data_IF_912525200332
#
_entry.id   IF_912525200332
#
_cell.length_a   1.000
_cell.length_b   1.000
_cell.length_c   1.000
_cell.angle_alpha   90.00
_cell.angle_beta   90.00
_cell.angle_gamma   90.00
#
_symmetry.space_group_name_H-M   'P 1'
#
loop_
_entity.id
_entity.type
_entity.pdbx_description
1 polymer ?
#
# COMPACT_ATOMS: atom_id res chain seq x y z
N UNK A 1 -16.01 16.63 -20.63
CA UNK A 1 -14.90 16.80 -21.88
C UNK A 1 -13.58 15.59 -21.26
N UNK A 2 -13.23 14.70 -21.28
CA UNK A 2 -12.82 13.48 -21.14
C UNK A 2 -11.48 13.32 -22.08
N UNK A 3 -10.79 14.18 -20.92
CA UNK A 3 -8.96 13.52 -21.59
C UNK A 3 -8.58 12.51 -21.17
N UNK A 4 -8.28 11.63 -22.62
CA UNK A 4 -7.47 10.44 -22.60
C UNK A 4 -5.90 10.33 -22.48
N UNK A 5 -5.91 9.64 -20.82
CA UNK A 5 -4.35 9.41 -21.33
C UNK A 5 -3.50 8.40 -22.45
N UNK A 6 -3.06 8.72 -23.05
CA UNK A 6 -2.52 7.67 -23.78
C UNK A 6 -1.85 6.36 -23.99
N UNK A 7 -1.60 5.55 -24.47
CA UNK A 7 -1.36 3.97 -23.60
C UNK A 7 0.53 4.25 -24.51
N UNK A 8 1.32 4.37 -23.40
CA UNK A 8 2.17 3.99 -23.22
C UNK A 8 2.68 2.37 -23.06
N UNK A 9 3.81 2.14 -24.13
CA UNK A 9 3.90 1.01 -24.41
C UNK A 9 5.71 0.40 -24.13
N UNK A 10 5.71 0.09 -22.46
CA UNK A 10 6.26 0.08 -21.87
C UNK A 10 6.77 -1.38 -20.98
N UNK A 11 6.63 -2.64 -21.38
CA UNK A 11 7.00 -3.55 -20.50
C UNK A 11 7.64 -3.66 -18.97
N UNK A 12 7.54 -2.99 -18.19
CA UNK A 12 7.96 -3.80 -17.02
C UNK A 12 7.30 -4.02 -16.20
N UNK A 13 7.09 -5.51 -15.65
CA UNK A 13 6.72 -6.43 -14.38
C UNK A 13 7.25 -6.12 -13.47
N UNK A 14 7.62 -4.77 -12.98
CA UNK A 14 8.10 -4.20 -11.68
C UNK A 14 6.49 -4.58 -10.91
N UNK A 15 6.86 -5.57 -9.76
CA UNK A 15 5.98 -6.25 -8.62
C UNK A 15 6.21 -4.44 -7.79
N UNK A 16 5.20 -3.98 -8.02
CA UNK A 16 5.09 -2.97 -7.15
C UNK A 16 4.28 -2.91 -5.97
N UNK A 17 4.63 -3.98 -4.91
CA UNK A 17 3.95 -3.78 -3.86
C UNK A 17 3.56 -2.17 -2.87
N UNK A 18 2.19 -1.85 -3.07
CA UNK A 18 1.69 -0.69 -2.70
C UNK A 18 2.28 0.91 -3.62
N UNK A 19 1.73 0.98 -4.94
CA UNK A 19 1.81 2.56 -4.73
C UNK A 19 0.19 3.02 -5.22
N UNK A 20 -1.16 3.17 -5.83
CA UNK A 20 -2.09 3.50 -6.19
C UNK A 20 -2.66 4.78 -5.30
N UNK A 21 -1.74 5.74 -6.08
CA UNK A 21 -1.71 7.19 -5.87
C UNK A 21 -3.33 7.44 -6.10
N UNK A 22 -4.30 7.23 -4.64
CA UNK A 22 -6.03 7.43 -5.30
C UNK A 22 -6.40 8.03 -4.10
N UNK A 23 -6.22 9.70 -4.19
CA UNK A 23 -7.11 10.76 -3.50
C UNK A 23 -6.23 12.52 -3.14
N UNK A 24 -7.15 12.97 -3.59
CA UNK A 24 -6.41 14.43 -3.01
C UNK A 24 -6.02 14.54 -1.62
N UNK A 25 -4.83 14.53 -1.48
CA UNK A 25 -4.25 14.98 -0.25
C UNK A 25 -4.41 17.11 -0.18
N UNK A 26 -4.96 17.47 0.75
CA UNK A 26 -4.12 18.77 0.52
C UNK A 26 -2.72 19.20 0.33
N UNK A 27 -2.36 20.36 -0.21
CA UNK A 27 -0.77 20.67 -0.71
C UNK A 27 0.09 20.64 0.49
N UNK A 28 0.40 18.84 0.61
CA UNK A 28 1.65 19.11 0.96
C UNK A 28 3.03 19.18 -0.27
N UNK A 29 4.06 20.10 0.63
CA UNK A 29 4.91 20.71 -0.54
C UNK A 29 5.92 19.21 -0.79
N UNK A 30 5.55 19.23 -2.17
CA UNK A 30 6.66 17.64 -3.00
C UNK A 30 6.49 16.31 -2.21
N UNK A 31 6.10 15.50 -3.40
CA UNK A 31 5.70 14.18 -3.11
C UNK A 31 7.40 13.52 -3.74
N UNK A 32 8.13 12.42 -2.86
CA UNK A 32 9.38 12.40 -2.42
C UNK A 32 9.47 11.03 -3.41
N UNK A 33 9.86 10.88 -4.56
CA UNK A 33 10.32 9.15 -4.81
C UNK A 33 12.06 8.94 -4.39
N UNK A 34 11.65 7.95 -3.59
CA UNK A 34 13.13 7.77 -3.32
C UNK A 34 13.35 6.32 -3.60
N UNK A 35 14.62 6.04 -4.36
CA UNK A 35 15.09 4.94 -4.75
C UNK A 35 16.41 4.05 -4.25
N UNK A 36 16.26 2.94 -3.82
CA UNK A 36 17.39 2.44 -2.93
C UNK A 36 18.75 2.20 -4.02
N UNK A 37 19.58 3.25 -3.54
CA UNK A 37 20.62 2.81 -3.66
C UNK A 37 21.90 1.67 -4.17
N UNK A 38 22.21 1.00 -4.80
CA UNK A 38 23.11 -0.55 -5.28
C UNK A 38 23.78 -0.41 -4.13
N UNK A 39 24.49 -1.55 -3.39
CA UNK A 39 25.31 -1.94 -2.14
C UNK A 39 26.46 -2.23 -3.02
N UNK A 40 27.36 -2.46 -2.53
CA UNK A 40 29.04 -2.29 -2.86
C UNK A 40 29.38 -3.26 -3.75
N UNK A 41 28.51 -4.61 -3.65
CA UNK A 41 28.75 -5.83 -4.22
C UNK A 41 28.83 -5.92 -6.09
N UNK A 42 29.89 -6.50 -6.73
CA UNK A 42 30.25 -6.31 -8.30
C UNK A 42 29.08 -7.11 -8.92
N UNK A 43 28.21 -7.99 -8.99
CA UNK A 43 27.62 -8.41 -9.77
C UNK A 43 26.10 -7.29 -9.31
N UNK A 44 25.41 -7.20 -8.45
CA UNK A 44 24.70 -5.99 -8.12
C UNK A 44 24.91 -4.58 -8.82
N UNK A 45 26.13 -3.98 -9.00
CA UNK A 45 26.45 -3.05 -9.81
C UNK A 45 25.53 -2.65 -11.30
N UNK A 46 25.61 -3.97 -11.69
CA UNK A 46 24.82 -4.38 -13.22
C UNK A 46 23.08 -4.05 -13.43
N UNK A 47 22.84 -4.81 -12.18
CA UNK A 47 21.41 -4.90 -11.88
C UNK A 47 20.70 -3.90 -11.51
N UNK A 48 21.45 -3.38 -10.66
CA UNK A 48 20.62 -2.57 -9.49
C UNK A 48 20.92 -0.89 -9.87
N UNK A 49 22.17 -0.75 -10.98
CA UNK A 49 22.41 0.23 -11.84
C UNK A 49 21.95 0.53 -13.24
N UNK A 50 21.26 -0.52 -13.76
CA UNK A 50 20.24 -0.22 -14.68
C UNK A 50 18.78 -0.10 -14.47
N UNK A 51 18.41 -0.77 -13.05
CA UNK A 51 16.92 -0.02 -12.27
C UNK A 51 16.91 1.45 -11.84
N UNK A 52 17.91 1.91 -11.59
CA UNK A 52 18.78 3.46 -11.16
C UNK A 52 18.33 4.25 -12.08
N UNK A 53 19.40 4.05 -13.61
CA UNK A 53 19.01 4.76 -14.57
C UNK A 53 17.69 5.00 -15.32
N UNK A 54 16.90 4.16 -15.30
CA UNK A 54 15.50 4.08 -15.84
C UNK A 54 15.20 4.53 -15.02
N UNK A 55 15.10 4.95 -13.09
CA UNK A 55 14.05 5.65 -13.09
C UNK A 55 14.62 7.24 -12.62
N UNK A 56 16.05 7.47 -12.69
CA UNK A 56 16.60 8.98 -13.43
C UNK A 56 16.50 9.23 -14.67
N UNK A 57 15.66 8.06 -15.69
CA UNK A 57 15.19 8.62 -17.07
C UNK A 57 13.69 9.05 -16.92
N UNK A 58 13.07 8.16 -16.43
CA UNK A 58 11.80 8.59 -15.88
C UNK A 58 11.60 9.73 -15.12
N UNK A 59 12.46 10.12 -14.01
CA UNK A 59 12.14 10.97 -13.05
C UNK A 59 12.35 12.49 -13.83
N UNK A 60 13.02 12.26 -15.32
CA UNK A 60 12.96 13.43 -15.91
C UNK A 60 11.88 14.04 -16.80
N UNK A 61 10.75 13.54 -16.80
CA UNK A 61 9.30 13.30 -17.39
C UNK A 61 8.42 14.13 -16.40
N UNK A 62 9.06 13.84 -15.21
CA UNK A 62 7.97 13.99 -14.43
C UNK A 62 8.77 15.08 -13.17
N UNK A 63 8.96 16.24 -13.62
CA UNK A 63 9.72 17.61 -12.84
C UNK A 63 8.96 17.89 -11.77
N UNK A 64 7.58 17.71 -11.52
CA UNK A 64 6.55 18.24 -10.35
C UNK A 64 7.13 17.09 -9.18
N UNK A 65 7.61 15.73 -9.10
CA UNK A 65 7.61 14.67 -8.15
C UNK A 65 9.32 15.54 -7.92
N UNK A 66 9.62 15.00 -6.73
CA UNK A 66 10.84 15.18 -6.35
C UNK A 66 11.35 13.83 -6.33
N UNK A 67 12.50 13.20 -7.02
CA UNK A 67 13.24 12.38 -6.81
C UNK A 67 14.32 12.77 -6.17
N UNK A 68 14.61 11.31 -5.15
CA UNK A 68 15.59 11.49 -4.67
C UNK A 68 16.66 9.97 -4.28
N UNK A 69 17.09 9.49 -4.61
CA UNK A 69 17.92 8.24 -4.01
C UNK A 69 18.69 7.79 -2.83
N UNK A 70 18.67 6.67 -2.29
CA UNK A 70 19.52 6.71 -0.80
C UNK A 70 19.69 5.26 -0.70
N UNK A 71 20.73 4.64 0.12
CA UNK A 71 21.31 3.31 -0.05
C UNK A 71 20.02 2.03 1.02
N UNK A 72 19.63 1.13 0.29
CA UNK A 72 18.31 0.54 0.63
C UNK A 72 18.99 -0.07 2.46
N UNK A 73 20.12 0.10 2.78
CA UNK A 73 20.21 0.32 4.52
C UNK A 73 20.30 1.12 5.37
N UNK A 74 20.52 2.68 4.60
CA UNK A 74 19.83 3.73 4.98
C UNK A 74 18.58 3.90 5.11
N UNK A 75 17.62 3.50 4.15
CA UNK A 75 16.53 3.30 3.84
C UNK A 75 15.86 2.44 5.30
N UNK A 76 16.36 1.52 5.21
CA UNK A 76 15.57 0.49 6.82
C UNK A 76 16.46 0.93 7.65
N UNK A 77 17.62 1.57 8.16
CA UNK A 77 17.79 2.45 9.66
C UNK A 77 16.84 3.60 9.54
N UNK A 78 16.14 4.43 8.56
CA UNK A 78 15.84 5.72 9.15
C UNK A 78 14.38 5.23 9.40
N UNK A 79 13.95 4.36 8.25
CA UNK A 79 11.90 3.76 8.28
C UNK A 79 12.19 3.07 9.86
N UNK A 80 12.87 3.07 10.68
CA UNK A 80 12.76 2.35 12.03
C UNK A 80 12.85 3.37 12.91
N UNK A 81 13.46 4.72 12.74
CA UNK A 81 13.88 6.00 13.51
C UNK A 81 12.86 7.00 13.18
N UNK A 82 12.14 6.83 12.05
CA UNK A 82 11.50 8.37 11.84
C UNK A 82 10.98 7.71 10.22
N UNK A 83 9.42 7.03 10.32
CA UNK A 83 8.85 6.84 9.32
C UNK A 83 8.43 7.77 8.29
N UNK A 84 8.07 8.96 8.79
CA UNK A 84 7.55 10.27 8.37
C UNK A 84 8.06 10.85 7.60
N UNK A 85 9.54 10.78 7.34
CA UNK A 85 10.42 10.99 5.90
C UNK A 85 9.94 10.55 4.82
N UNK A 86 9.48 9.46 4.46
CA UNK A 86 8.90 8.78 3.38
C UNK A 86 7.65 9.14 3.02
N UNK A 87 7.26 9.00 1.45
CA UNK A 87 6.21 9.18 0.49
C UNK A 87 6.07 8.17 -0.01
N UNK A 88 7.14 8.10 -1.16
CA UNK A 88 6.56 6.97 -2.43
C UNK A 88 8.03 6.25 -2.46
N UNK A 89 7.99 5.11 -2.28
CA UNK A 89 8.93 4.30 -2.32
C UNK A 89 8.93 3.35 -3.49
N UNK A 90 10.21 2.87 -4.45
CA UNK A 90 10.30 2.20 -6.13
C UNK A 90 11.43 1.88 -5.41
N UNK A 91 11.51 0.33 -5.82
CA UNK A 91 12.39 -0.16 -5.51
C UNK A 91 12.45 -2.41 -6.24
N UNK A 92 13.48 -2.67 -6.34
CA UNK A 92 13.52 -3.90 -7.19
C UNK A 92 12.57 -4.93 -6.29
N UNK A 93 12.11 -6.24 -6.92
CA UNK A 93 10.87 -6.96 -6.76
C UNK A 93 11.07 -7.54 -4.80
N UNK A 94 12.90 -7.94 -4.47
CA UNK A 94 12.75 -8.49 -3.44
C UNK A 94 12.86 -7.27 -2.57
N UNK A 95 13.46 -6.68 -2.71
CA UNK A 95 13.74 -5.04 -1.74
C UNK A 95 12.14 -4.65 -1.33
N UNK A 96 11.43 -4.78 -2.42
CA UNK A 96 9.58 -4.20 -2.12
C UNK A 96 9.27 -5.32 -0.94
N UNK A 97 9.75 -6.41 -1.18
CA UNK A 97 8.84 -7.52 -0.66
C UNK A 97 9.44 -7.27 1.16
N UNK A 98 10.79 -6.94 1.28
CA UNK A 98 10.64 -6.90 3.08
C UNK A 98 10.76 -5.68 3.27
N UNK A 99 10.88 -4.79 2.71
CA UNK A 99 10.40 -3.12 2.88
C UNK A 99 8.79 -3.41 2.97
N UNK A 100 8.29 -3.90 2.31
CA UNK A 100 6.80 -3.82 2.71
C UNK A 100 6.41 -4.35 3.97
N UNK A 101 6.90 -5.54 3.96
CA UNK A 101 6.82 -6.40 5.78
C UNK A 101 7.10 -5.37 6.56
N UNK A 102 8.50 -4.85 6.58
CA UNK A 102 9.20 -3.56 7.53
C UNK A 102 8.18 -2.90 8.03
N UNK A 103 7.36 -1.99 6.73
CA UNK A 103 6.48 -0.99 7.36
C UNK A 103 4.99 -1.35 7.65
N UNK A 104 4.77 -2.72 7.27
CA UNK A 104 3.42 -3.07 7.74
C UNK A 104 3.77 -3.85 9.76
N UNK A 105 4.76 -4.18 9.30
CA UNK A 105 4.76 -4.25 11.13
C UNK A 105 5.33 -3.35 11.85
N UNK A 106 5.43 -1.76 11.37
CA UNK A 106 5.33 -0.63 12.03
C UNK A 106 3.80 -0.27 12.40
N UNK A 107 2.97 -0.85 11.62
CA UNK A 107 1.74 0.39 11.48
C UNK A 107 0.64 -0.83 12.25
N UNK A 108 0.90 -1.81 13.02
CA UNK A 108 0.58 -3.08 13.61
C UNK A 108 0.07 -4.73 12.95
N UNK A 109 0.63 -4.69 11.80
CA UNK A 109 1.42 -5.83 11.22
C UNK A 109 0.45 -5.95 9.87
N UNK A 110 0.41 -7.86 9.26
CA UNK A 110 -0.12 -8.09 8.00
C UNK A 110 -1.53 -7.82 8.35
N UNK A 111 -2.26 -8.11 8.96
CA UNK A 111 -4.10 -8.30 9.24
C UNK A 111 -4.34 -6.55 8.91
N UNK A 112 -3.99 -5.67 8.69
CA UNK A 112 -4.29 -4.32 8.65
C UNK A 112 -3.87 -3.75 7.44
N UNK A 113 -3.09 -4.37 6.67
CA UNK A 113 -2.23 -3.90 5.57
C UNK A 113 -2.90 -4.46 4.11
N UNK A 114 -3.37 -3.36 3.37
CA UNK A 114 -3.65 -3.92 1.95
C UNK A 114 -2.25 -3.81 1.01
N UNK A 115 -3.24 -4.46 -0.05
CA UNK A 115 -2.32 -4.66 -1.03
C UNK A 115 -2.77 -4.75 -2.49
N UNK A 116 -2.63 -3.65 -3.90
CA UNK A 116 -3.13 -4.04 -5.45
C UNK A 116 -1.70 -4.57 -6.15
N UNK A 117 -2.03 -5.29 -6.60
CA UNK A 117 -0.82 -5.64 -7.82
C UNK A 117 -1.39 -5.37 -9.38
N UNK A 118 -1.11 -4.51 -10.13
CA UNK A 118 -1.67 -3.36 -11.43
C UNK A 118 -0.88 -4.06 -12.33
N UNK A 119 -1.51 -4.83 -13.47
CA UNK A 119 -0.93 -5.61 -14.64
C UNK A 119 -0.94 -4.18 -15.89
N UNK A 120 -1.06 -5.17 -16.83
CA UNK A 120 -1.15 -4.71 -18.39
C UNK A 120 -2.26 -4.53 -18.95
N UNK A 121 -2.95 -3.96 -19.77
CA UNK A 121 -4.46 -4.67 -20.58
C UNK A 121 -5.29 -4.21 -19.49
N UNK A 122 -5.13 -3.46 -18.30
CA UNK A 122 -6.22 -2.82 -17.47
C UNK A 122 -6.41 -4.04 -16.24
N UNK A 123 -5.66 -4.60 -16.35
CA UNK A 123 -5.90 -5.87 -15.05
C UNK A 123 -5.37 -5.58 -13.95
N UNK A 124 -6.17 -5.47 -12.97
CA UNK A 124 -5.59 -5.11 -11.55
C UNK A 124 -6.30 -6.15 -10.56
N UNK A 125 -5.46 -6.73 -9.37
CA UNK A 125 -5.54 -7.50 -8.43
C UNK A 125 -5.34 -7.01 -7.58
N UNK A 126 -6.69 -6.86 -6.42
CA UNK A 126 -6.37 -6.67 -5.22
C UNK A 126 -6.55 -7.38 -3.95
N UNK A 127 -5.48 -7.66 -2.97
CA UNK A 127 -5.16 -8.94 -2.06
C UNK A 127 -4.98 -8.54 -0.52
N UNK A 128 -5.33 -9.12 0.07
CA UNK A 128 -4.71 -9.25 1.56
C UNK A 128 -3.41 -9.86 1.54
N UNK A 129 -2.10 -9.15 2.14
CA UNK A 129 -1.11 -9.60 2.16
C UNK A 129 -1.00 -10.37 3.19
N UNK A 130 -1.80 -10.71 4.23
CA UNK A 130 -1.62 -12.30 5.29
C UNK A 130 -1.78 -13.39 4.58
N UNK A 131 -1.03 -14.00 5.50
CA UNK A 131 -1.46 -15.63 4.85
C UNK A 131 -3.02 -16.00 5.24
N UNK A 132 -3.14 -17.48 5.10
CA UNK A 132 -4.49 -17.73 4.93
C UNK A 132 -4.55 -18.16 6.84
N UNK A 133 -4.17 -18.05 7.25
CA UNK A 133 -3.90 -18.13 8.95
C UNK A 133 -5.25 -19.84 9.15
N UNK A 134 -4.29 -20.95 8.69
CA UNK A 134 -5.05 -22.56 8.67
C UNK A 134 -5.77 -22.47 10.29
N UNK A 135 -5.49 -22.37 11.29
CA UNK A 135 -5.27 -22.65 13.11
C UNK A 135 -6.26 -21.63 13.07
N UNK A 136 -7.27 -20.73 12.60
CA UNK A 136 -8.41 -20.23 12.70
C UNK A 136 -9.01 -19.89 11.55
N UNK A 137 -9.00 -21.17 10.90
CA UNK A 137 -9.82 -21.00 9.80
C UNK A 137 -11.28 -21.74 10.33
N UNK A 138 -12.15 -20.71 9.41
CA UNK A 138 -13.93 -21.48 9.58
C UNK A 138 -14.09 -20.99 11.39
N UNK A 139 -13.36 -20.64 12.14
CA UNK A 139 -13.92 -19.85 13.81
C UNK A 139 -14.29 -18.80 13.61
N UNK A 140 -14.59 -17.88 12.99
CA UNK A 140 -14.77 -16.89 12.85
C UNK A 140 -14.22 -15.67 13.77
N UNK A 141 -13.21 -16.06 13.90
CA UNK A 141 -11.99 -15.44 14.60
C UNK A 141 -10.89 -14.19 13.34
N UNK A 142 -11.25 -14.08 12.38
CA UNK A 142 -10.23 -13.58 11.45
C UNK A 142 -10.22 -12.01 11.37
N UNK A 143 -9.58 -11.02 11.35
CA UNK A 143 -9.53 -10.03 11.06
C UNK A 143 -9.74 -9.34 9.57
N UNK A 144 -11.01 -9.24 9.15
CA UNK A 144 -11.50 -8.40 7.46
C UNK A 144 -10.63 -7.66 6.68
N UNK A 145 -10.14 -6.45 8.00
CA UNK A 145 -9.84 -5.21 7.74
C UNK A 145 -8.52 -4.97 6.35
N UNK A 146 -7.19 -6.03 6.89
CA UNK A 146 -6.87 -5.84 4.97
C UNK A 146 -7.01 -6.23 3.65
N UNK A 147 -8.40 -7.37 3.95
CA UNK A 147 -8.96 -7.42 2.81
C UNK A 147 -10.50 -6.43 2.28
N UNK A 148 -10.48 -6.01 3.26
CA UNK A 148 -11.67 -4.68 3.22
C UNK A 148 -10.82 -3.72 2.42
N UNK A 149 -9.60 -3.31 3.26
CA UNK A 149 -8.69 -1.83 2.68
C UNK A 149 -8.53 -2.11 1.44
N UNK A 150 -7.76 -3.31 0.96
CA UNK A 150 -7.46 -3.67 -0.82
C UNK A 150 -9.09 -3.61 -1.58
N UNK A 151 -10.02 -3.98 -1.19
CA UNK A 151 -11.50 -3.74 -1.49
C UNK A 151 -11.45 -2.13 -1.61
N UNK A 152 -11.04 -1.38 -0.74
CA UNK A 152 -11.59 -0.09 -0.96
C UNK A 152 -10.43 0.62 -1.84
N UNK A 153 -8.93 0.19 -1.96
CA UNK A 153 -7.79 0.29 -3.08
C UNK A 153 -8.74 0.16 -4.46
N UNK A 154 -9.50 -1.01 -4.47
CA UNK A 154 -10.33 -1.54 -5.80
C UNK A 154 -11.30 -0.63 -6.18
N UNK A 155 -11.73 -0.13 -5.05
CA UNK A 155 -12.99 0.93 -5.25
C UNK A 155 -12.51 2.22 -6.35
N UNK A 156 -11.14 3.00 -5.43
CA UNK A 156 -10.37 4.27 -5.79
C UNK A 156 -9.77 4.23 -6.94
N UNK A 157 -9.67 2.72 -7.79
CA UNK A 157 -8.92 2.49 -8.78
C UNK A 157 -10.32 2.38 -9.83
N UNK A 158 -11.30 1.89 -9.42
CA UNK A 158 -12.52 2.29 -10.90
C UNK A 158 -13.35 3.41 -10.61
N UNK A 159 -12.42 4.40 -10.07
CA UNK A 159 -13.15 6.08 -9.57
C UNK A 159 -14.04 6.16 -8.94
N UNK A 160 -14.43 5.30 -8.10
CA UNK A 160 -15.71 5.10 -7.22
C UNK A 160 -14.95 5.70 -5.66
N UNK A 161 -15.14 7.04 -6.29
CA UNK A 161 -13.87 7.30 -4.53
C UNK A 161 -15.18 7.83 -3.42
N UNK A 162 -16.19 8.04 -3.52
CA UNK A 162 -17.35 8.02 -2.40
C UNK A 162 -17.59 7.15 -1.89
N UNK A 163 -18.07 6.14 -2.33
CA UNK A 163 -17.95 4.71 -1.68
C UNK A 163 -17.02 3.93 -0.92
N UNK A 164 -15.90 4.61 -1.67
CA UNK A 164 -14.57 3.50 -0.90
C UNK A 164 -13.97 4.53 0.22
N UNK A 165 -14.22 6.06 -0.17
CA UNK A 165 -14.24 6.99 1.39
C UNK A 165 -15.10 6.48 2.73
N UNK A 166 -16.25 6.26 2.07
CA UNK A 166 -17.83 5.75 3.39
C UNK A 166 -17.09 4.98 4.13
N UNK A 167 -16.93 3.67 3.13
CA UNK A 167 -16.50 2.35 3.95
C UNK A 167 -14.68 2.47 4.91
N UNK A 168 -14.04 3.29 3.93
CA UNK A 168 -12.85 3.63 4.71
C UNK A 168 -13.02 4.37 6.26
N UNK A 169 -13.66 5.17 6.14
CA UNK A 169 -14.18 6.17 7.49
C UNK A 169 -15.14 5.38 8.34
N UNK A 170 -15.98 4.79 8.38
CA UNK A 170 -16.30 3.30 8.73
C UNK A 170 -15.52 2.64 9.61
N UNK A 171 -14.86 1.69 8.74
CA UNK A 171 -13.51 1.14 9.28
C UNK A 171 -12.82 1.83 10.38
N UNK A 172 -12.13 2.91 10.07
CA UNK A 172 -11.35 3.89 10.72
C UNK A 172 -12.25 3.81 11.91
N UNK A 173 -13.47 4.15 11.93
CA UNK A 173 -14.17 5.02 13.26
C UNK A 173 -14.22 3.42 13.98
N UNK A 174 -14.25 2.14 13.44
CA UNK A 174 -14.24 1.23 13.74
C UNK A 174 -13.85 0.67 15.40
N UNK A 175 -12.55 0.99 14.59
CA UNK A 175 -10.83 0.63 14.76
C UNK A 175 -11.13 1.69 16.08
N UNK A 176 -11.18 2.88 15.78
CA UNK A 176 -11.02 4.01 16.88
C UNK A 176 -11.64 3.92 18.01
N UNK A 177 -12.91 3.56 17.76
CA UNK A 177 -13.68 3.42 19.18
C UNK A 177 -13.56 2.22 20.02
N UNK A 178 -12.96 1.12 19.42
CA UNK A 178 -12.38 0.18 20.71
C UNK A 178 -13.39 -0.48 20.93
N UNK A 179 -14.54 -0.52 20.55
CA UNK A 179 -15.36 -1.16 21.22
C UNK A 179 -15.56 -2.97 20.95
N UNK A 180 -15.37 -2.78 19.63
CA UNK A 180 -15.69 -3.89 18.57
C UNK A 180 -14.57 -4.13 18.01
N UNK A 181 -13.21 -5.10 18.64
CA UNK A 181 -11.90 -5.40 17.74
C UNK A 181 -12.12 -7.29 18.03
N UNK A 182 -11.19 -6.82 16.75
CA UNK A 182 -11.08 -8.60 16.77
C UNK A 182 -9.32 -8.45 17.66
N UNK A 183 -9.25 -10.28 17.79
CA UNK A 183 -8.09 -10.60 18.78
C UNK A 183 -6.59 -9.52 18.52
N UNK A 184 -6.44 -10.07 16.84
CA UNK A 184 -5.20 -9.37 16.55
C UNK A 184 -4.99 -7.74 16.53
N UNK A 185 -6.12 -7.24 16.74
CA UNK A 185 -6.12 -5.80 17.55
C UNK A 185 -6.33 -5.70 18.59
N UNK A 186 -6.06 -6.26 19.70
CA UNK A 186 -5.99 -6.65 21.24
C UNK A 186 -7.46 -6.33 21.50
N UNK A 187 -8.91 -6.97 20.80
CA UNK A 187 -10.30 -6.65 21.33
C UNK A 187 -10.34 -8.82 21.66
N UNK A 188 -11.93 -9.02 21.76
CA UNK A 188 -12.19 -9.81 22.23
C UNK A 188 -13.66 -11.08 21.23
N UNK A 189 -13.91 -9.49 19.97
CA UNK A 189 -14.86 -10.12 18.99
C UNK A 189 -14.50 -10.80 17.79
N UNK A 190 -15.76 -11.24 17.17
CA UNK A 190 -15.77 -12.27 16.33
C UNK A 190 -15.75 -11.15 14.98
N UNK A 191 -15.19 -12.11 14.46
CA UNK A 191 -15.36 -11.55 12.52
C UNK A 191 -16.85 -10.90 11.86
N UNK A 192 -17.08 -11.81 12.28
CA UNK A 192 -18.85 -11.56 12.04
C UNK A 192 -19.61 -10.16 13.09
N UNK A 193 -19.47 -10.13 13.91
CA UNK A 193 -19.09 -8.73 15.51
C UNK A 193 -18.66 -7.53 14.97
N UNK A 194 -17.14 -7.69 13.82
CA UNK A 194 -16.42 -6.29 13.45
C UNK A 194 -16.76 -5.75 12.32
N UNK A 195 -17.50 -6.78 11.39
CA UNK A 195 -18.28 -6.48 10.15
C UNK A 195 -19.72 -6.14 10.12
N UNK A 196 -20.38 -6.89 11.44
CA UNK A 196 -21.37 -6.26 11.59
C UNK A 196 -21.67 -4.69 12.03
N UNK A 197 -21.06 -4.40 12.42
CA UNK A 197 -20.57 -2.77 13.17
C UNK A 197 -19.66 -1.96 12.44
N UNK A 198 -19.09 -2.32 11.01
CA UNK A 198 -18.55 -1.80 9.86
C UNK A 198 -19.85 -1.43 9.23
N UNK A 199 -20.99 -2.49 8.92
CA UNK A 199 -21.95 -2.02 7.99
C UNK A 199 -22.83 -1.27 8.52
N UNK A 200 -23.29 -1.52 9.42
CA UNK A 200 -24.05 -0.20 10.82
C UNK A 200 -23.51 0.94 10.66
N UNK A 201 -22.34 1.41 10.80
CA UNK A 201 -21.33 2.61 10.44
C UNK A 201 -21.93 3.11 9.39
N UNK A 202 -21.97 2.16 7.97
CA UNK A 202 -22.09 2.45 6.38
C UNK A 202 -23.09 3.23 6.54
N UNK A 203 -24.34 2.66 7.09
CA UNK A 203 -25.63 2.90 6.83
C UNK A 203 -26.03 4.41 8.04
N UNK A 204 -25.35 4.68 8.92
CA UNK A 204 -25.28 5.83 9.62
C UNK A 204 -24.79 7.10 9.16
N UNK A 205 -23.98 6.82 8.05
CA UNK A 205 -23.07 8.09 7.60
C UNK A 205 -24.15 8.41 5.64
N UNK A 206 -25.22 7.90 6.13
CA UNK A 206 -26.23 8.42 4.97
C UNK A 206 -26.88 9.76 5.44
#
# INVERSE_FOLDING_TARGET
MFRQVPPCPLRVSCFLPCLIASRPVPPCPAASLRVPQPGLCPPRRMSDGLFLRKCREVAEDFKDIKFTEMYLDTVCLNMVQDPSQFDVLVMPNLYGDILSDLCAGLIGGLGVTPSGNIGANGVAIFESVHGTAPDIAGQDLANPTALLLSAVMMLRHMGLQETAGRIQTACFHTIRDRQVLTKDLGGNAKCSEFTAEICRRIQDLD
#
